data_IF_147676964424
#
_entry.id   IF_147676964424
#
_cell.length_a   1.000
_cell.length_b   1.000
_cell.length_c   1.000
_cell.angle_alpha   90.00
_cell.angle_beta   90.00
_cell.angle_gamma   90.00
#
_symmetry.space_group_name_H-M   'P 1'
#
loop_
_entity.id
_entity.type
_entity.pdbx_description
1 polymer ?
#
# COMPACT_ATOMS: atom_id res chain seq x y z
N UNK A 1 -30.75 0.88 14.96
CA UNK A 1 -30.28 1.54 14.04
C UNK A 1 -29.56 2.91 14.97
N UNK A 2 -28.96 3.09 15.53
CA UNK A 2 -27.54 3.52 16.16
C UNK A 2 -26.37 3.41 15.76
N UNK A 3 -26.37 1.73 15.63
CA UNK A 3 -25.27 1.46 15.20
C UNK A 3 -24.90 1.42 13.71
N UNK A 4 -25.71 1.92 13.09
CA UNK A 4 -25.43 1.71 11.44
C UNK A 4 -24.83 3.48 11.10
N UNK A 5 -25.74 4.48 12.40
CA UNK A 5 -25.68 5.96 12.17
C UNK A 5 -24.19 5.95 12.58
N UNK A 6 -23.50 4.96 13.58
CA UNK A 6 -22.32 5.61 14.11
C UNK A 6 -21.19 4.88 13.02
N UNK A 7 -21.80 4.05 12.00
CA UNK A 7 -20.76 3.63 11.06
C UNK A 7 -20.81 4.43 10.01
N UNK A 8 -21.85 5.17 9.70
CA UNK A 8 -22.00 6.30 9.07
C UNK A 8 -21.13 7.21 9.23
N UNK A 9 -21.02 7.88 10.42
CA UNK A 9 -19.93 8.93 10.82
C UNK A 9 -18.93 8.33 11.18
N UNK A 10 -18.29 7.24 11.70
CA UNK A 10 -16.71 6.96 11.69
C UNK A 10 -16.54 6.92 9.85
N UNK A 11 -17.21 6.59 9.03
CA UNK A 11 -16.93 6.55 7.57
C UNK A 11 -16.69 8.38 7.27
N UNK A 12 -16.88 8.91 7.48
CA UNK A 12 -17.37 10.43 7.48
C UNK A 12 -16.13 10.99 7.94
N UNK A 13 -15.88 10.99 9.19
CA UNK A 13 -14.81 11.64 10.05
C UNK A 13 -13.19 10.76 9.18
N UNK A 14 -13.52 9.66 8.85
CA UNK A 14 -11.89 9.36 8.20
C UNK A 14 -11.92 9.66 6.81
N UNK A 15 -13.27 10.41 5.89
CA UNK A 15 -12.63 11.20 4.84
C UNK A 15 -12.41 12.57 4.51
N UNK A 16 -12.95 12.93 5.62
CA UNK A 16 -12.95 14.25 6.25
C UNK A 16 -11.09 14.76 6.67
N UNK A 17 -10.32 13.45 7.42
CA UNK A 17 -9.28 13.93 7.72
C UNK A 17 -7.87 13.24 6.79
N UNK A 18 -8.67 13.21 5.27
CA UNK A 18 -7.60 12.87 4.44
C UNK A 18 -6.46 13.78 3.90
N UNK A 19 -5.29 13.24 3.58
CA UNK A 19 -4.60 14.86 3.06
C UNK A 19 -5.02 14.58 1.04
N UNK A 20 -4.86 15.94 0.75
CA UNK A 20 -5.16 15.96 -0.39
C UNK A 20 -4.31 14.67 -1.68
N UNK A 21 -5.43 14.44 -2.67
CA UNK A 21 -4.96 13.38 -3.27
C UNK A 21 -3.63 13.78 -4.78
N UNK A 22 -3.89 14.89 -4.96
CA UNK A 22 -2.40 15.75 -5.59
C UNK A 22 -0.96 15.60 -4.75
N UNK A 23 -1.08 14.91 -3.52
CA UNK A 23 0.05 15.29 -2.10
C UNK A 23 0.46 13.61 -1.88
N UNK A 24 0.00 13.14 -2.80
CA UNK A 24 0.49 11.37 -2.16
C UNK A 24 1.24 10.63 -3.19
N UNK A 25 2.24 10.00 -2.75
CA UNK A 25 2.87 8.83 -3.35
C UNK A 25 3.28 7.45 -2.90
N UNK A 26 3.10 6.39 -3.42
CA UNK A 26 3.37 5.26 -3.37
C UNK A 26 4.61 4.59 -3.61
N UNK A 27 5.23 4.38 -2.09
CA UNK A 27 6.73 4.09 -2.40
C UNK A 27 7.36 4.08 -0.72
N UNK A 28 8.72 3.78 -0.87
CA UNK A 28 9.61 4.15 0.43
C UNK A 28 10.73 5.04 0.29
N UNK A 29 10.86 6.08 1.21
CA UNK A 29 11.80 6.63 0.89
C UNK A 29 12.95 6.44 1.87
N UNK A 30 14.42 5.70 1.68
CA UNK A 30 15.55 5.64 2.05
C UNK A 30 16.54 6.23 1.92
N UNK A 31 18.15 5.82 2.48
CA UNK A 31 19.29 6.34 2.27
C UNK A 31 20.13 5.49 2.09
N UNK A 32 20.71 5.33 1.30
CA UNK A 32 21.99 4.29 1.18
C UNK A 32 23.49 5.17 1.26
N UNK A 33 24.53 4.61 1.84
CA UNK A 33 26.09 4.80 1.74
C UNK A 33 27.01 4.40 0.82
N UNK A 34 27.77 5.11 -0.01
CA UNK A 34 27.84 5.10 -1.29
C UNK A 34 29.48 5.02 -1.02
N UNK A 35 30.16 3.91 -2.00
CA UNK A 35 31.35 3.99 -2.14
C UNK A 35 31.40 4.68 -3.93
N UNK A 36 32.32 5.37 -4.04
CA UNK A 36 32.48 6.36 -5.44
C UNK A 36 33.44 5.72 -5.79
N UNK A 37 33.48 5.95 -7.17
CA UNK A 37 34.39 4.88 -8.47
C UNK A 37 35.69 5.64 -8.47
N UNK A 38 36.09 6.65 -7.73
CA UNK A 38 37.22 7.63 -8.13
C UNK A 38 38.21 6.81 -6.95
N UNK A 39 39.36 6.24 -7.86
CA UNK A 39 40.51 5.50 -6.65
C UNK A 39 41.23 6.37 -6.22
N UNK A 40 41.37 7.98 -6.15
CA UNK A 40 41.26 9.00 -5.11
C UNK A 40 40.78 9.58 -3.99
N UNK A 41 39.57 9.00 -4.42
CA UNK A 41 39.02 9.55 -2.54
C UNK A 41 39.08 8.61 -1.76
N UNK A 42 38.64 9.67 -1.10
CA UNK A 42 38.87 8.86 0.89
C UNK A 42 38.04 7.56 0.75
N UNK A 43 36.68 8.03 0.33
CA UNK A 43 35.35 6.85 0.32
C UNK A 43 35.89 6.16 0.05
N UNK A 44 36.61 5.90 -1.06
CA UNK A 44 36.99 4.13 -1.75
C UNK A 44 37.84 3.73 -1.29
N UNK A 45 39.34 4.39 -0.34
CA UNK A 45 39.98 3.77 0.33
C UNK A 45 39.40 3.53 1.70
N UNK A 46 38.26 3.89 2.44
CA UNK A 46 37.85 3.62 3.47
C UNK A 46 38.22 4.19 4.58
N UNK A 47 38.92 5.40 4.06
CA UNK A 47 39.48 6.44 4.97
C UNK A 47 38.78 7.69 5.07
N UNK A 48 37.27 7.50 5.28
CA UNK A 48 36.47 8.70 5.02
C UNK A 48 35.37 8.56 5.48
N UNK A 49 34.07 9.56 5.26
CA UNK A 49 32.60 8.78 5.31
C UNK A 49 32.33 8.54 3.83
N UNK A 50 31.45 7.53 3.81
CA UNK A 50 30.68 7.36 2.61
C UNK A 50 29.71 8.11 2.26
N UNK A 51 29.85 8.32 0.93
CA UNK A 51 28.45 9.38 0.18
C UNK A 51 27.08 8.81 0.83
N UNK A 52 25.94 9.33 0.83
CA UNK A 52 24.66 9.47 0.69
C UNK A 52 24.22 9.74 -0.35
N UNK A 53 23.32 8.76 -1.15
CA UNK A 53 22.00 9.11 -1.94
C UNK A 53 20.84 8.42 -0.94
N UNK A 54 19.82 9.28 -1.19
CA UNK A 54 18.45 9.30 -0.66
C UNK A 54 17.58 8.77 -2.09
N UNK A 55 16.84 7.79 -1.75
CA UNK A 55 15.92 7.13 -2.68
C UNK A 55 15.02 6.97 -2.80
N UNK A 56 13.48 6.83 -3.77
CA UNK A 56 12.18 6.41 -3.30
C UNK A 56 12.12 5.51 -4.29
N UNK A 57 12.02 4.45 -3.52
CA UNK A 57 11.79 3.02 -4.08
C UNK A 57 10.10 2.60 -3.91
N UNK A 58 9.86 2.19 -5.74
CA UNK A 58 8.07 1.89 -5.82
C UNK A 58 8.35 0.88 -6.55
N UNK A 59 7.43 -0.10 -5.76
CA UNK A 59 7.47 -1.68 -5.99
C UNK A 59 6.01 -1.64 -6.66
N UNK A 60 5.68 -2.08 -7.82
CA UNK A 60 4.71 -2.60 -8.70
C UNK A 60 4.11 -4.37 -8.44
N UNK A 61 3.33 -4.12 -8.81
CA UNK A 61 2.47 -6.05 -9.04
C UNK A 61 3.67 -6.42 -10.02
N UNK A 62 3.90 -7.89 -9.68
CA UNK A 62 4.79 -8.66 -10.33
C UNK A 62 6.20 -8.53 -10.58
N UNK A 63 6.75 -7.87 -8.88
CA UNK A 63 7.75 -8.07 -8.45
C UNK A 63 8.71 -6.44 -8.98
N UNK A 64 8.01 -5.96 -10.20
CA UNK A 64 8.72 -4.61 -10.81
C UNK A 64 9.34 -4.01 -9.51
N UNK A 65 10.31 -3.38 -9.55
CA UNK A 65 10.53 -2.23 -8.77
C UNK A 65 11.46 -1.47 -9.33
N UNK A 66 10.65 0.26 -9.41
CA UNK A 66 11.91 1.32 -9.73
C UNK A 66 12.50 1.90 -8.65
N UNK A 67 14.05 2.38 -8.80
CA UNK A 67 14.13 3.30 -7.62
C UNK A 67 14.44 4.74 -8.59
N UNK A 68 13.99 5.98 -7.84
CA UNK A 68 14.26 7.18 -8.08
C UNK A 68 15.34 7.90 -7.04
N UNK A 69 16.73 8.47 -7.59
CA UNK A 69 17.36 9.38 -7.26
C UNK A 69 16.56 10.79 -6.46
N UNK A 70 16.79 10.96 -5.36
CA UNK A 70 16.03 12.52 -4.96
C UNK A 70 17.24 13.30 -4.15
N UNK A 71 17.35 14.71 -4.88
CA UNK A 71 18.06 15.48 -4.19
C UNK A 71 17.30 16.16 -2.64
N UNK A 72 18.55 16.66 -1.94
CA UNK A 72 18.31 17.00 -0.99
C UNK A 72 16.96 17.91 -0.74
N UNK A 73 16.79 18.92 -1.61
CA UNK A 73 15.38 20.08 -2.04
C UNK A 73 14.09 19.30 -1.66
N UNK A 74 14.39 17.81 -2.20
CA UNK A 74 12.96 17.15 -2.82
C UNK A 74 12.49 15.90 -0.98
N UNK A 75 13.49 16.10 -0.70
CA UNK A 75 13.56 14.47 0.24
C UNK A 75 12.30 14.96 1.41
N UNK A 76 12.43 16.11 1.97
CA UNK A 76 10.85 16.49 2.74
C UNK A 76 10.17 16.34 1.77
N UNK A 77 9.71 16.76 1.35
CA UNK A 77 8.63 16.65 0.24
C UNK A 77 8.33 14.80 -0.37
N UNK A 78 9.33 14.39 -0.98
CA UNK A 78 8.70 12.66 -1.21
C UNK A 78 8.40 11.94 0.56
N UNK A 79 8.95 12.43 1.55
CA UNK A 79 8.77 11.94 2.38
C UNK A 79 7.30 11.45 3.16
N UNK A 80 6.72 13.45 3.35
CA UNK A 80 5.16 13.84 2.96
C UNK A 80 4.47 12.88 2.24
N UNK A 81 4.61 13.01 0.63
CA UNK A 81 3.72 12.19 0.21
C UNK A 81 3.84 10.50 0.29
N UNK A 82 5.08 10.23 1.18
CA UNK A 82 4.82 9.03 1.09
C UNK A 82 3.81 8.19 2.47
N UNK A 83 4.11 9.45 3.40
CA UNK A 83 3.08 9.60 4.49
C UNK A 83 1.49 9.60 4.30
N UNK A 84 1.77 10.62 3.56
CA UNK A 84 0.06 10.91 3.29
C UNK A 84 -0.89 9.42 2.46
N UNK A 85 0.00 8.86 1.35
CA UNK A 85 -0.22 8.00 0.65
C UNK A 85 -0.60 6.47 1.93
N UNK A 86 0.38 6.46 2.58
CA UNK A 86 0.40 5.45 4.04
C UNK A 86 -0.96 5.80 4.90
N UNK A 87 -1.41 7.35 4.84
CA UNK A 87 -2.62 7.32 5.86
C UNK A 87 -3.91 7.03 4.16
N UNK A 88 -3.90 7.24 3.17
CA UNK A 88 -5.02 6.70 2.57
C UNK A 88 -5.27 6.02 2.27
N UNK A 89 -4.10 4.48 2.46
CA UNK A 89 -4.04 3.04 2.56
C UNK A 89 -5.03 2.76 3.97
N UNK A 90 -4.73 3.22 4.97
CA UNK A 90 -5.04 3.17 6.37
C UNK A 90 -7.00 3.48 6.25
N UNK A 91 -7.11 4.67 5.83
CA UNK A 91 -8.50 5.05 5.61
C UNK A 91 -9.02 4.27 4.51
N UNK A 92 -8.50 4.06 3.02
CA UNK A 92 -9.29 2.62 2.63
C UNK A 92 -9.81 1.07 3.50
N UNK A 93 -8.57 0.81 4.13
CA UNK A 93 -8.79 -0.04 4.99
C UNK A 93 -10.17 -0.04 6.15
N UNK A 94 -10.35 1.02 6.62
CA UNK A 94 -11.09 1.32 7.36
C UNK A 94 -12.59 1.61 6.69
N UNK A 95 -12.58 2.03 5.84
CA UNK A 95 -13.92 2.42 5.35
C UNK A 95 -14.25 0.70 4.44
N UNK A 96 -13.46 0.06 4.07
CA UNK A 96 -13.61 -1.29 3.31
C UNK A 96 -14.34 -2.17 4.36
N UNK A 97 -13.65 -1.58 6.19
CA UNK A 97 -13.99 -2.61 7.05
C UNK A 97 -15.16 -1.92 7.52
N UNK A 98 -15.90 -1.08 7.63
CA UNK A 98 -17.06 0.16 7.90
C UNK A 98 -18.40 -1.05 6.45
N UNK A 99 -17.54 -1.09 5.48
CA UNK A 99 -18.64 -0.75 4.27
C UNK A 99 -19.17 -2.68 4.24
N UNK A 100 -17.90 -3.22 4.99
CA UNK A 100 -18.46 -5.07 4.84
C UNK A 100 -19.23 -5.41 5.99
N UNK A 101 -19.14 -4.67 6.97
CA UNK A 101 -20.08 -4.57 7.62
C UNK A 101 -21.57 -4.12 7.94
N UNK A 102 -21.77 -2.96 6.87
CA UNK A 102 -23.11 -2.48 6.40
C UNK A 102 -23.63 -3.47 5.42
N UNK A 103 -22.49 -3.84 4.36
CA UNK A 103 -23.01 -4.70 3.54
C UNK A 103 -23.75 -6.31 4.57
N UNK A 104 -22.83 -6.74 5.45
CA UNK A 104 -23.20 -7.97 6.23
C UNK A 104 -25.05 -7.78 6.78
N UNK A 105 -24.92 -6.84 6.99
CA UNK A 105 -26.63 -6.38 8.03
C UNK A 105 -27.25 -6.12 7.13
N UNK A 106 -26.93 -5.79 5.57
CA UNK A 106 -28.31 -5.59 4.79
C UNK A 106 -28.58 -6.91 3.63
N UNK A 107 -27.33 -7.85 3.98
CA UNK A 107 -27.27 -9.21 3.13
C UNK A 107 -27.81 -9.87 4.38
N UNK A 108 -28.15 -9.88 5.39
CA UNK A 108 -29.28 -10.86 6.55
C UNK A 108 -30.99 -9.85 6.61
N UNK A 109 -31.20 -9.99 4.94
CA UNK A 109 -32.76 -9.55 5.20
C UNK A 109 -33.65 -10.87 5.80
N UNK A 110 -34.65 -11.31 6.41
CA UNK A 110 -35.11 -12.70 6.80
C UNK A 110 -36.18 -12.37 5.41
N UNK A 111 -35.56 -13.71 4.97
CA UNK A 111 -35.79 -14.43 3.73
C UNK A 111 -34.70 -14.93 2.79
N UNK A 112 -33.60 -14.65 2.49
CA UNK A 112 -32.45 -15.11 1.41
C UNK A 112 -32.43 -16.50 2.10
N UNK A 113 -32.60 -17.59 1.64
CA UNK A 113 -32.24 -18.89 2.24
C UNK A 113 -30.93 -19.28 1.72
N UNK A 114 -30.25 -20.25 3.04
CA UNK A 114 -28.80 -20.43 2.93
C UNK A 114 -28.50 -20.50 1.75
N UNK A 115 -27.30 -19.84 1.19
CA UNK A 115 -26.59 -19.98 -0.38
C UNK A 115 -25.96 -21.71 0.46
N UNK A 116 -26.37 -22.85 -0.31
CA UNK A 116 -25.49 -23.89 -0.09
C UNK A 116 -24.39 -24.11 -0.97
N UNK A 117 -23.04 -23.80 -1.20
CA UNK A 117 -22.20 -24.26 -1.89
C UNK A 117 -22.45 -25.38 -2.67
N UNK A 118 -22.37 -25.27 -4.36
CA UNK A 118 -22.87 -26.76 -5.04
C UNK A 118 -21.57 -27.01 -4.56
N UNK A 119 -21.66 -28.66 -4.27
CA UNK A 119 -20.42 -29.38 -4.01
C UNK A 119 -19.66 -29.46 -5.31
N UNK A 120 -18.12 -29.01 -5.49
CA UNK A 120 -17.20 -28.76 -6.75
C UNK A 120 -17.58 -30.58 -7.35
N UNK A 121 -17.95 -30.32 -8.54
CA UNK A 121 -18.26 -31.59 -9.29
C UNK A 121 -16.58 -31.71 -9.36
N UNK A 122 -16.19 -33.39 -9.03
CA UNK A 122 -15.11 -33.66 -9.34
C UNK A 122 -14.42 -33.76 -10.65
N UNK A 123 -13.28 -33.01 -10.67
CA UNK A 123 -12.58 -32.92 -12.21
C UNK A 123 -12.01 -34.38 -12.75
N UNK A 124 -13.01 -34.26 -13.76
CA UNK A 124 -12.68 -35.66 -14.48
C UNK A 124 -10.68 -35.49 -14.95
N UNK A 125 -10.46 -36.58 -14.32
CA UNK A 125 -8.89 -36.59 -14.76
C UNK A 125 -8.59 -37.18 -16.40
N UNK A 126 -8.47 -36.31 -17.16
CA UNK A 126 -8.28 -36.83 -19.07
C UNK A 126 -7.00 -37.71 -18.60
N UNK A 127 -7.37 -38.91 -18.91
CA UNK A 127 -6.34 -39.86 -19.18
C UNK A 127 -5.60 -39.72 -20.45
N UNK A 128 -3.88 -39.83 -19.72
CA UNK A 128 -2.62 -39.49 -20.76
C UNK A 128 -2.57 -40.82 -21.49
N UNK A 129 -3.16 -40.83 -22.86
CA UNK A 129 -3.07 -42.08 -24.16
C UNK A 129 -1.69 -42.28 -23.83
N UNK A 130 -0.62 -43.34 -24.03
CA UNK A 130 0.06 -43.66 -24.48
C UNK A 130 0.94 -42.98 -25.71
#
# INVERSE_FOLDING_TARGET
MQDITRQLERRRQVQERLPPLETIVRGSVFTRHLRCGKPTCRCARGRGARHRATYLSVSFGGGRTIQITLSPAVVATARRWVANYQAWWRAIETVSAINRELLRRRSVAPGAAPHTPARARPRRRRGSAS
#
